data_IF_317535878744
#
_entry.id   IF_317535878744
#
_cell.length_a   1.000
_cell.length_b   1.000
_cell.length_c   1.000
_cell.angle_alpha   90.00
_cell.angle_beta   90.00
_cell.angle_gamma   90.00
#
_symmetry.space_group_name_H-M   'P 1'
#
loop_
_entity.id
_entity.type
_entity.pdbx_description
1 polymer ?
#
# COMPACT_ATOMS: atom_id res chain seq x y z
N UNK A 1 10.35 1.59 3.89
CA UNK A 1 11.46 1.49 3.11
C UNK A 1 12.32 0.83 4.25
N UNK A 2 12.34 0.88 5.23
CA UNK A 2 13.71 -0.12 6.30
C UNK A 2 14.19 -1.20 6.13
N UNK A 3 12.55 -1.91 6.16
CA UNK A 3 12.17 -2.69 6.57
C UNK A 3 12.09 -3.73 4.72
N UNK A 4 12.40 -2.92 3.41
CA UNK A 4 12.57 -3.59 2.41
C UNK A 4 11.70 -4.33 1.57
N UNK A 5 10.47 -4.83 2.49
CA UNK A 5 9.55 -5.20 1.42
C UNK A 5 7.81 -4.90 1.61
N UNK A 6 7.61 -3.87 1.32
CA UNK A 6 6.46 -2.84 1.08
C UNK A 6 6.28 -1.87 0.15
N UNK A 7 7.57 -0.26 0.81
CA UNK A 7 7.40 0.62 -0.12
C UNK A 7 8.42 -0.14 -1.17
N UNK A 8 8.37 0.46 -2.51
CA UNK A 8 9.64 -0.05 -3.39
C UNK A 8 10.83 1.19 -3.13
N UNK A 9 10.47 2.34 -2.45
CA UNK A 9 11.58 3.45 -2.68
C UNK A 9 12.76 2.98 -1.94
N UNK A 10 14.18 3.16 -1.89
CA UNK A 10 15.66 2.52 -1.31
C UNK A 10 15.69 3.48 -0.32
N UNK A 11 15.48 4.79 -0.47
CA UNK A 11 15.82 5.65 0.55
C UNK A 11 15.04 6.38 1.50
N UNK A 12 15.29 6.64 2.30
CA UNK A 12 14.35 6.85 4.30
C UNK A 12 14.64 8.17 4.30
N UNK A 13 12.53 8.27 4.16
CA UNK A 13 12.51 9.78 4.42
C UNK A 13 12.71 10.56 5.93
N UNK A 14 13.22 11.92 5.70
CA UNK A 14 13.53 12.95 7.01
C UNK A 14 12.09 13.83 7.13
N UNK A 15 12.12 14.13 7.93
CA UNK A 15 10.86 15.02 8.42
C UNK A 15 10.33 16.23 7.02
N UNK A 16 11.14 16.84 6.80
CA UNK A 16 11.15 17.72 4.93
C UNK A 16 10.63 16.71 4.03
N UNK A 17 11.82 16.35 3.77
CA UNK A 17 11.09 15.14 2.24
C UNK A 17 9.79 14.00 2.97
N UNK A 18 9.46 13.82 3.91
CA UNK A 18 8.40 13.17 4.45
C UNK A 18 6.79 13.93 4.24
N UNK A 19 7.35 15.11 4.22
CA UNK A 19 6.10 16.31 4.78
C UNK A 19 5.65 16.23 3.12
N UNK A 20 6.89 16.34 2.06
CA UNK A 20 6.69 17.06 0.62
C UNK A 20 5.82 15.56 0.38
N UNK A 21 6.44 14.45 0.22
CA UNK A 21 5.72 13.03 -0.08
C UNK A 21 4.32 12.83 0.01
N UNK A 22 4.29 13.69 1.13
CA UNK A 22 2.89 12.59 1.72
C UNK A 22 1.71 14.37 1.69
N UNK A 23 2.39 14.89 1.20
CA UNK A 23 1.66 16.16 0.54
C UNK A 23 1.24 15.81 -0.55
N UNK A 24 1.90 15.57 -1.70
CA UNK A 24 1.74 15.28 -3.41
C UNK A 24 0.77 14.46 -3.71
N UNK A 25 0.30 13.45 -1.95
CA UNK A 25 -0.60 12.45 -2.23
C UNK A 25 -1.72 12.82 -2.49
N UNK A 26 -2.64 12.06 -3.59
CA UNK A 26 -4.50 12.30 -3.30
C UNK A 26 -4.68 12.59 -1.76
N UNK A 27 -4.60 11.11 -1.07
CA UNK A 27 -5.40 11.03 0.14
C UNK A 27 -4.04 10.27 0.57
N UNK A 28 -3.50 11.08 2.22
CA UNK A 28 -3.21 9.96 2.96
C UNK A 28 -3.70 10.00 4.51
N UNK A 29 -3.94 8.94 4.74
CA UNK A 29 -4.79 8.45 6.07
C UNK A 29 -3.83 7.36 7.02
N UNK A 30 -4.24 7.59 8.24
CA UNK A 30 -3.57 6.90 9.57
C UNK A 30 -4.62 6.43 10.39
N UNK A 31 -4.20 5.15 11.25
CA UNK A 31 -4.62 4.71 11.62
C UNK A 31 -4.07 5.00 13.14
N UNK A 32 -5.18 5.71 14.33
CA UNK A 32 -4.83 6.22 15.25
C UNK A 32 -5.62 5.54 16.44
N UNK A 33 -4.78 5.45 18.04
CA UNK A 33 -5.29 4.52 18.72
C UNK A 33 -6.60 6.63 19.43
N UNK A 34 -7.42 6.31 19.45
CA UNK A 34 -8.81 7.51 19.95
C UNK A 34 -8.06 7.74 21.18
N UNK A 35 -7.53 6.64 22.34
CA UNK A 35 -7.41 7.43 23.59
C UNK A 35 -5.57 7.93 23.71
N UNK A 36 -4.97 7.20 23.04
CA UNK A 36 -3.71 7.98 23.32
C UNK A 36 -3.01 8.35 22.56
N UNK A 37 -3.52 8.50 20.96
CA UNK A 37 -3.47 9.44 20.07
C UNK A 37 -2.08 8.57 18.91
N UNK A 38 -1.77 7.36 19.52
CA UNK A 38 -0.68 7.11 18.74
C UNK A 38 -1.03 6.30 17.56
N UNK A 39 0.15 6.25 16.34
CA UNK A 39 -0.41 5.88 14.98
C UNK A 39 0.09 4.37 15.01
N UNK A 40 -0.60 4.50 14.37
CA UNK A 40 -0.45 2.33 14.50
C UNK A 40 0.18 2.07 12.83
N UNK A 41 -0.75 3.00 11.87
CA UNK A 41 0.12 2.43 10.68
C UNK A 41 -0.34 3.56 10.02
N UNK A 42 -0.41 3.44 8.35
CA UNK A 42 -1.07 4.88 7.48
C UNK A 42 -1.05 3.63 6.33
N UNK A 43 -1.54 4.64 5.00
CA UNK A 43 -1.93 4.39 3.63
C UNK A 43 -1.70 6.04 3.04
N UNK A 44 -0.80 5.70 1.43
CA UNK A 44 -1.47 6.70 0.59
C UNK A 44 -2.18 6.28 -0.55
N UNK A 45 -3.00 7.12 -0.88
CA UNK A 45 -3.31 6.94 -1.92
C UNK A 45 -3.29 8.25 -3.26
N UNK A 46 -3.23 7.42 -4.35
CA UNK A 46 -2.84 8.26 -5.29
C UNK A 46 -2.79 7.53 -6.85
N UNK A 47 -3.02 8.61 -8.08
CA UNK A 47 -3.34 7.86 -9.26
C UNK A 47 -1.91 6.99 -9.74
N UNK A 48 -2.67 5.71 -10.42
CA UNK A 48 -1.78 4.86 -10.39
C UNK A 48 -0.82 5.15 -12.03
N UNK A 49 -1.79 5.55 -12.85
CA UNK A 49 -1.26 6.17 -14.25
C UNK A 49 -2.61 7.73 -14.80
N UNK A 50 -1.61 8.07 -15.63
CA UNK A 50 -1.92 9.20 -16.50
C UNK A 50 -3.08 9.01 -17.85
N UNK A 51 -3.71 10.24 -17.83
CA UNK A 51 -4.81 10.47 -18.89
C UNK A 51 -5.97 9.50 -18.86
N UNK A 52 -5.95 8.73 -20.14
CA UNK A 52 -6.98 7.61 -19.92
C UNK A 52 -7.24 6.56 -19.33
N UNK A 53 -6.15 6.16 -18.34
CA UNK A 53 -6.26 5.29 -17.27
C UNK A 53 -5.89 5.78 -15.76
N UNK A 54 -6.25 7.59 -16.16
CA UNK A 54 -6.14 7.99 -15.22
C UNK A 54 -7.11 7.84 -13.68
N UNK A 55 -8.20 7.00 -13.91
CA UNK A 55 -9.26 6.27 -13.46
C UNK A 55 -8.91 5.12 -12.27
N UNK A 56 -7.68 4.71 -12.75
CA UNK A 56 -7.01 3.67 -11.93
C UNK A 56 -6.05 4.40 -10.75
N UNK A 57 -5.86 4.23 -9.57
CA UNK A 57 -5.34 4.26 -8.40
C UNK A 57 -4.12 3.19 -7.62
N UNK A 58 -3.52 3.83 -7.01
CA UNK A 58 -2.58 3.17 -6.05
C UNK A 58 -2.34 2.99 -4.91
N UNK A 59 -1.95 2.30 -3.81
CA UNK A 59 -1.95 2.52 -2.68
C UNK A 59 -0.87 1.77 -1.99
N UNK A 60 -0.22 2.27 -0.70
CA UNK A 60 1.00 1.81 -0.43
C UNK A 60 0.38 1.61 1.22
N UNK A 61 0.64 0.61 1.56
CA UNK A 61 0.59 0.96 3.26
C UNK A 61 1.93 0.59 4.08
N UNK A 62 1.51 1.19 5.40
CA UNK A 62 2.59 0.59 6.16
C UNK A 62 2.11 0.61 7.95
N UNK A 63 2.53 -0.87 8.20
CA UNK A 63 2.11 -1.12 9.66
C UNK A 63 2.83 -1.58 10.92
N UNK A 64 2.91 -0.55 11.61
CA UNK A 64 4.24 -1.01 13.16
C UNK A 64 4.08 -1.90 13.48
N UNK A 65 5.55 -2.58 13.41
CA UNK A 65 5.48 -4.13 13.94
C UNK A 65 4.43 -4.53 14.86
N UNK A 66 4.69 -3.88 16.06
CA UNK A 66 3.84 -4.21 17.09
C UNK A 66 2.59 -3.87 17.64
N UNK A 67 1.92 -3.77 16.12
CA UNK A 67 0.44 -3.84 15.95
C UNK A 67 -0.46 -4.65 15.37
N UNK A 68 0.72 -5.67 15.17
CA UNK A 68 -0.03 -6.76 14.87
C UNK A 68 -0.89 -7.62 15.75
N UNK A 69 -1.69 -8.24 15.09
CA UNK A 69 -3.05 -8.59 15.51
C UNK A 69 -4.09 -8.27 15.95
N UNK A 70 -3.73 -6.57 15.63
CA UNK A 70 -5.15 -5.19 16.07
C UNK A 70 -5.73 -5.30 14.44
N UNK A 71 -5.81 -5.92 13.41
CA UNK A 71 -5.92 -5.90 12.12
C UNK A 71 -6.10 -4.72 11.72
N UNK A 72 -5.13 -4.18 11.75
CA UNK A 72 -4.45 -2.15 11.71
C UNK A 72 -4.71 -2.60 9.81
N UNK A 73 -3.65 -3.69 9.20
CA UNK A 73 -3.95 -3.19 7.89
C UNK A 73 -5.15 -3.85 7.04
N UNK A 74 -5.77 -4.53 7.62
CA UNK A 74 -7.08 -4.48 6.91
C UNK A 74 -7.80 -3.60 7.44
N UNK A 75 -8.13 -2.72 8.30
CA UNK A 75 -9.19 -1.53 8.20
C UNK A 75 -8.11 -0.44 7.65
N UNK A 76 -7.32 -0.31 7.71
CA UNK A 76 -6.35 0.84 6.58
C UNK A 76 -7.01 0.64 4.97
N UNK A 77 -6.87 -1.08 4.46
CA UNK A 77 -7.21 -1.55 2.97
C UNK A 77 -8.69 -0.94 2.85
N UNK A 78 -9.47 -1.71 3.54
CA UNK A 78 -11.07 -1.44 3.98
C UNK A 78 -10.99 0.40 3.81
N UNK A 79 -10.43 1.15 4.47
CA UNK A 79 -10.43 2.60 4.15
C UNK A 79 -10.13 3.08 2.81
N UNK A 80 -9.05 2.43 2.52
CA UNK A 80 -8.94 2.88 1.17
C UNK A 80 -9.61 2.59 -0.15
N UNK A 81 -10.02 1.67 0.26
CA UNK A 81 -11.56 1.27 -0.58
C UNK A 81 -12.29 1.94 -0.64
N UNK A 82 -12.78 2.70 0.04
CA UNK A 82 -13.98 4.12 0.64
C UNK A 82 -13.52 5.03 -0.16
N UNK A 83 -12.03 5.46 0.28
CA UNK A 83 -11.37 6.31 -0.23
C UNK A 83 -11.39 6.67 -2.01
N UNK A 84 -10.83 5.69 -2.28
CA UNK A 84 -10.52 5.28 -3.97
C UNK A 84 -12.30 6.08 -4.63
N UNK A 85 -13.14 5.12 -4.18
CA UNK A 85 -14.24 5.70 -4.42
C UNK A 85 -14.78 6.74 -4.35
N UNK A 86 -14.40 7.83 -3.14
CA UNK A 86 -14.81 9.07 -2.79
C UNK A 86 -14.22 9.74 -4.04
N UNK A 87 -12.79 9.64 -4.50
CA UNK A 87 -12.55 10.61 -5.01
C UNK A 87 -12.42 10.23 -6.48
N UNK A 88 -13.12 9.44 -6.98
CA UNK A 88 -13.69 9.46 -8.06
C UNK A 88 -12.85 7.72 -8.79
N UNK A 89 -11.86 7.49 -8.35
CA UNK A 89 -11.24 6.39 -8.82
C UNK A 89 -12.56 5.20 -9.11
N UNK A 90 -11.87 4.30 -10.26
CA UNK A 90 -12.76 3.07 -10.70
C UNK A 90 -12.46 1.62 -10.15
N UNK A 91 -10.88 1.90 -9.81
CA UNK A 91 -10.48 0.46 -9.84
C UNK A 91 -8.79 0.98 -8.82
N UNK A 92 -8.55 0.00 -7.81
CA UNK A 92 -7.45 -0.18 -6.95
C UNK A 92 -6.52 -1.08 -7.32
N UNK A 93 -5.33 -0.76 -7.68
CA UNK A 93 -4.17 -1.53 -8.61
C UNK A 93 -2.72 -1.42 -7.19
N UNK A 94 -2.62 -2.87 -6.95
CA UNK A 94 -1.35 -2.84 -6.30
C UNK A 94 0.18 -3.39 -7.31
N UNK A 95 0.99 -2.77 -7.66
CA UNK A 95 1.92 -3.00 -8.50
C UNK A 95 2.74 -4.19 -8.05
N UNK A 96 3.20 -4.09 -7.06
CA UNK A 96 4.56 -5.18 -6.53
C UNK A 96 4.37 -5.63 -5.43
N UNK A 97 2.98 -6.24 -5.36
CA UNK A 97 3.36 -7.51 -3.66
C UNK A 97 4.05 -8.48 -3.85
N UNK A 98 5.14 -8.37 -2.61
CA UNK A 98 6.10 -9.38 -3.14
C UNK A 98 5.59 -10.87 -2.42
N UNK A 99 6.21 -11.75 -3.24
CA UNK A 99 5.75 -13.11 -2.87
C UNK A 99 5.38 -13.26 -1.65
N UNK A 100 6.85 -13.53 -1.00
CA UNK A 100 7.23 -13.62 0.51
C UNK A 100 6.41 -12.95 1.46
N UNK A 101 5.55 -11.85 1.03
CA UNK A 101 4.65 -11.30 1.74
C UNK A 101 3.11 -11.81 1.97
N UNK A 102 2.91 -13.08 2.83
CA UNK A 102 2.14 -14.13 2.37
C UNK A 102 0.87 -13.14 3.39
N UNK A 103 1.23 -12.41 4.16
CA UNK A 103 -0.19 -11.78 5.19
C UNK A 103 -0.80 -10.74 4.13
N UNK A 104 -0.17 -10.04 3.52
CA UNK A 104 -0.58 -9.00 2.79
C UNK A 104 -1.36 -9.61 1.06
N UNK A 105 -0.63 -10.94 0.87
CA UNK A 105 -1.60 -11.23 -0.07
C UNK A 105 -2.53 -12.10 0.42
N UNK A 106 -3.22 -12.63 1.67
CA UNK A 106 -3.99 -13.26 1.92
C UNK A 106 -5.01 -12.08 2.39
N UNK A 107 -4.56 -11.52 3.21
CA UNK A 107 -5.44 -10.08 3.27
C UNK A 107 -5.96 -9.68 1.99
N UNK A 108 -5.46 -9.24 0.84
CA UNK A 108 -6.07 -8.61 -0.06
C UNK A 108 -7.07 -9.69 -1.16
N UNK A 109 -6.37 -11.37 -0.77
CA UNK A 109 -7.42 -11.90 -1.87
C UNK A 109 -8.76 -12.08 -0.81
N UNK A 110 -8.65 -12.25 0.32
CA UNK A 110 -9.65 -12.31 1.36
C UNK A 110 -10.94 -10.70 1.21
N UNK A 111 -10.50 -9.53 1.08
CA UNK A 111 -10.89 -8.65 0.39
C UNK A 111 -11.40 -8.26 -0.15
N UNK A 112 -12.01 -9.32 -1.78
CA UNK A 112 -11.94 -9.00 -2.94
C UNK A 112 -11.08 -8.94 -4.17
N UNK A 113 -9.83 -8.37 -3.96
CA UNK A 113 -8.38 -8.54 -5.09
C UNK A 113 -8.38 -9.56 -5.71
N UNK A 114 -7.88 -9.31 -6.85
CA UNK A 114 -7.69 -10.36 -7.68
C UNK A 114 -6.33 -10.24 -8.32
N UNK A 115 -5.68 -11.14 -7.98
CA UNK A 115 -4.36 -11.42 -9.03
C UNK A 115 -4.41 -11.29 -10.50
N UNK A 116 -3.08 -10.83 -10.94
CA UNK A 116 -2.98 -10.83 -12.36
C UNK A 116 -2.03 -11.63 -12.91
N UNK A 117 -1.38 -11.81 -12.03
CA UNK A 117 -0.16 -12.90 -12.52
C UNK A 117 1.02 -13.19 -11.92
N UNK A 118 2.23 -13.38 -12.07
CA UNK A 118 3.52 -13.06 -11.43
C UNK A 118 4.49 -12.50 -12.51
N UNK A 119 5.34 -11.77 -11.81
CA UNK A 119 6.32 -11.07 -12.49
C UNK A 119 7.73 -11.70 -12.04
N UNK A 120 8.67 -12.68 -12.31
CA UNK A 120 9.48 -13.09 -11.62
C UNK A 120 10.51 -12.06 -11.50
N UNK A 121 11.24 -12.03 -10.17
CA UNK A 121 12.23 -11.39 -9.88
C UNK A 121 12.06 -9.67 -9.72
N UNK A 122 10.77 -9.50 -9.77
CA UNK A 122 10.25 -8.20 -9.99
C UNK A 122 10.47 -6.86 -8.71
N UNK A 123 11.51 -7.15 -7.72
CA UNK A 123 11.99 -6.94 -6.75
C UNK A 123 12.92 -7.09 -5.82
N UNK A 124 13.82 -6.39 -6.27
CA UNK A 124 15.61 -6.29 -5.25
C UNK A 124 14.73 -6.12 -3.90
N UNK A 125 15.01 -7.29 -3.12
CA UNK A 125 15.32 -6.93 -1.39
C UNK A 125 16.44 -6.35 -1.22
N UNK A 126 16.36 -6.26 -0.07
CA UNK A 126 17.42 -5.46 0.70
C UNK A 126 18.71 -5.93 0.89
N UNK A 127 18.93 -7.41 0.86
CA UNK A 127 20.32 -7.88 0.80
C UNK A 127 20.43 -8.01 -0.67
N UNK A 128 19.78 -7.84 -1.67
CA UNK A 128 20.37 -7.62 -3.29
C UNK A 128 19.65 -8.68 -4.01
N UNK A 129 18.99 -10.15 -3.36
CA UNK A 129 18.32 -11.02 -3.97
C UNK A 129 16.90 -10.47 -5.11
N UNK A 130 16.61 -10.87 -5.31
CA UNK A 130 15.15 -10.66 -6.44
C UNK A 130 14.15 -11.74 -5.71
N UNK A 131 12.97 -11.40 -5.62
CA UNK A 131 11.54 -12.05 -5.56
C UNK A 131 10.54 -11.72 -6.50
N UNK A 132 9.91 -12.98 -6.99
CA UNK A 132 8.73 -12.19 -7.60
C UNK A 132 7.43 -11.16 -6.97
N UNK A 133 7.02 -10.85 -7.85
CA UNK A 133 5.92 -9.79 -7.44
C UNK A 133 4.60 -10.40 -7.88
N UNK A 134 3.59 -9.85 -7.81
CA UNK A 134 2.21 -10.48 -7.75
C UNK A 134 1.30 -8.75 -7.55
N UNK A 135 0.67 -8.74 -9.37
CA UNK A 135 -0.30 -7.05 -9.20
C UNK A 135 -1.40 -8.01 -8.72
N UNK A 136 -2.35 -6.91 -8.28
CA UNK A 136 -3.74 -7.21 -7.80
C UNK A 136 -4.36 -5.81 -8.50
N UNK A 137 -5.29 -6.29 -8.50
CA UNK A 137 -6.47 -5.04 -8.61
C UNK A 137 -7.84 -5.56 -8.01
N UNK A 138 -8.45 -4.34 -7.64
CA UNK A 138 -9.97 -4.08 -6.93
C UNK A 138 -11.04 -2.95 -7.83
N UNK A 139 -12.21 -3.59 -8.48
CA UNK A 139 -13.17 -2.63 -8.39
C UNK A 139 -13.61 -2.19 -7.83
N UNK A 140 -13.73 -0.70 -8.10
CA UNK A 140 -14.46 0.05 -7.10
C UNK A 140 -15.82 0.55 -6.86
#
# INVERSE_FOLDING_TARGET
VEDGVAFPQEELLDASSGAAFFAEQTCTAVAVDRQTGHIYGLYILHPNNVGRCGHICNASYAVEREARGLHIGEKLVSDCLRQGRAHGFRILQFNAVVASNTHARHLYERLGFQPLGVIPGGFRMKDGHYEDIYPYYHVL
#
